data_IF_558343462033
#
_entry.id   IF_558343462033
#
_cell.length_a   1.000
_cell.length_b   1.000
_cell.length_c   1.000
_cell.angle_alpha   90.00
_cell.angle_beta   90.00
_cell.angle_gamma   90.00
#
_symmetry.space_group_name_H-M   'P 1'
#
loop_
_entity.id
_entity.type
_entity.pdbx_description
1 polymer ?
#
# COMPACT_ATOMS: atom_id res chain seq x y z
N UNK A 1 -23.78 14.96 5.19
CA UNK A 1 -22.85 13.78 4.89
C UNK A 1 -21.76 13.77 3.44
N UNK A 2 -21.30 13.54 2.71
CA UNK A 2 -20.96 14.01 1.33
C UNK A 2 -21.87 13.17 0.34
N UNK A 3 -22.26 13.36 -0.88
CA UNK A 3 -22.94 12.51 -1.57
C UNK A 3 -22.59 11.66 -2.04
N UNK A 4 -21.37 11.47 -2.37
CA UNK A 4 -20.38 10.37 -3.11
C UNK A 4 -20.23 9.44 -1.62
N UNK A 5 -20.40 9.76 -0.37
CA UNK A 5 -20.33 8.65 0.62
C UNK A 5 -21.47 7.91 0.91
N UNK A 6 -22.37 8.79 0.59
CA UNK A 6 -24.08 8.28 0.85
C UNK A 6 -24.29 7.24 -0.48
N UNK A 7 -23.77 7.45 -1.72
CA UNK A 7 -23.98 6.53 -2.63
C UNK A 7 -23.00 5.72 -2.69
N UNK A 8 -21.64 5.60 -2.09
CA UNK A 8 -20.68 4.81 -1.79
C UNK A 8 -21.43 3.57 -0.69
N UNK A 9 -22.22 4.61 0.53
CA UNK A 9 -23.23 3.52 1.40
C UNK A 9 -23.49 3.00 0.44
N UNK A 10 -24.64 3.38 0.14
CA UNK A 10 -25.99 2.41 -0.51
C UNK A 10 -25.30 1.34 -1.58
N UNK A 11 -24.19 1.42 -2.56
CA UNK A 11 -23.49 0.47 -3.24
C UNK A 11 -23.53 -0.81 -2.39
N UNK A 12 -22.71 -0.26 -1.12
CA UNK A 12 -22.10 -1.15 -0.47
C UNK A 12 -23.41 -2.47 0.41
N UNK A 13 -24.32 -1.47 0.98
CA UNK A 13 -25.50 -2.00 1.28
C UNK A 13 -26.19 -3.57 0.43
N UNK A 14 -26.10 -3.01 -0.95
CA UNK A 14 -26.27 -3.71 -2.12
C UNK A 14 -25.79 -4.84 -2.32
N UNK A 15 -24.29 -4.80 -1.92
CA UNK A 15 -23.36 -6.06 -2.28
C UNK A 15 -23.49 -6.63 -0.95
N UNK A 16 -23.69 -6.33 0.44
CA UNK A 16 -24.21 -7.50 1.50
C UNK A 16 -25.44 -7.73 1.55
N UNK A 17 -25.50 -7.64 0.69
CA UNK A 17 -27.34 -8.51 0.51
C UNK A 17 -27.37 -10.27 -0.74
N UNK A 18 -25.48 -9.59 -1.47
CA UNK A 18 -25.26 -10.79 -1.74
C UNK A 18 -24.24 -11.83 -1.10
N UNK A 19 -23.20 -10.77 -0.52
CA UNK A 19 -21.87 -11.49 0.39
C UNK A 19 -22.73 -12.37 1.69
N UNK A 20 -21.94 -13.53 2.26
CA UNK A 20 -21.99 -14.37 2.86
C UNK A 20 -21.85 -13.02 4.55
N UNK A 21 -22.60 -13.39 5.53
CA UNK A 21 -22.23 -12.63 6.55
C UNK A 21 -20.81 -12.62 7.41
N UNK A 22 -20.30 -13.74 7.10
CA UNK A 22 -18.92 -13.88 7.32
C UNK A 22 -17.78 -13.09 6.33
N UNK A 23 -18.19 -13.08 5.06
CA UNK A 23 -17.71 -12.31 4.16
C UNK A 23 -17.68 -10.63 4.46
N UNK A 24 -19.06 -10.31 4.88
CA UNK A 24 -19.45 -8.70 5.17
C UNK A 24 -18.42 -8.87 6.72
N UNK A 25 -18.49 -9.47 7.25
CA UNK A 25 -17.60 -9.25 8.68
C UNK A 25 -16.11 -9.10 8.40
N UNK A 26 -15.88 -10.24 7.67
CA UNK A 26 -14.20 -10.34 7.47
C UNK A 26 -13.91 -8.81 7.01
N UNK A 27 -14.44 -8.67 6.21
CA UNK A 27 -14.22 -7.05 4.97
C UNK A 27 -13.95 -5.68 6.03
N UNK A 28 -15.15 -6.24 6.97
CA UNK A 28 -15.51 -4.73 7.66
C UNK A 28 -14.16 -4.77 8.94
N UNK A 29 -13.68 -6.07 9.70
CA UNK A 29 -12.71 -6.16 10.18
C UNK A 29 -11.52 -5.81 9.75
N UNK A 30 -10.89 -6.04 8.59
CA UNK A 30 -9.94 -6.32 7.98
C UNK A 30 -9.82 -4.24 7.46
N UNK A 31 -11.07 -3.99 7.19
CA UNK A 31 -11.21 -2.59 6.14
C UNK A 31 -10.82 -1.52 8.05
N UNK A 32 -10.84 -2.21 8.65
CA UNK A 32 -11.15 -0.94 9.60
C UNK A 32 -9.28 -1.35 10.41
N UNK A 33 -9.06 -2.07 10.01
CA UNK A 33 -7.06 -2.20 9.79
C UNK A 33 -5.97 -1.50 9.08
N UNK A 34 -6.45 -1.07 8.02
CA UNK A 34 -5.96 -0.74 7.10
C UNK A 34 -5.52 0.35 6.98
N UNK A 35 -4.40 1.02 6.53
CA UNK A 35 -3.73 2.20 6.72
C UNK A 35 -3.05 2.79 5.28
N UNK A 36 -3.08 4.26 5.26
CA UNK A 36 -2.44 5.10 4.19
C UNK A 36 -1.47 6.11 4.52
N UNK A 37 -1.39 5.83 5.94
CA UNK A 37 0.06 6.31 6.88
C UNK A 37 1.06 6.01 6.69
N UNK A 38 1.57 4.47 6.23
CA UNK A 38 2.64 4.21 5.46
C UNK A 38 2.15 3.51 4.01
N UNK A 39 3.21 3.62 3.53
CA UNK A 39 3.68 3.09 1.85
C UNK A 39 4.08 2.45 1.55
N UNK A 40 4.48 1.74 0.36
CA UNK A 40 5.82 1.27 -0.03
C UNK A 40 6.41 1.61 -1.15
N UNK A 41 7.45 2.05 -1.87
CA UNK A 41 7.67 2.22 -3.13
C UNK A 41 9.08 0.82 -3.64
N UNK A 42 8.14 0.25 -4.28
CA UNK A 42 9.79 -0.66 -5.23
C UNK A 42 9.60 -0.20 -6.34
N UNK A 43 11.57 0.17 -6.42
CA UNK A 43 11.72 0.71 -7.54
C UNK A 43 12.83 -0.55 -7.73
N UNK A 44 12.60 -0.92 -9.52
CA UNK A 44 13.16 -1.89 -10.46
C UNK A 44 13.38 -3.11 -9.93
N UNK A 45 12.98 -3.34 -8.89
CA UNK A 45 12.81 -5.21 -8.42
C UNK A 45 12.99 -5.78 -8.97
N UNK A 46 14.80 -6.29 -9.28
CA UNK A 46 14.54 -7.45 -10.27
C UNK A 46 14.05 -8.73 -9.94
N UNK A 47 13.92 -9.23 -8.27
CA UNK A 47 13.32 -11.02 -8.24
C UNK A 47 12.09 -10.64 -7.66
N UNK A 48 11.02 -11.10 -8.54
CA UNK A 48 9.61 -11.63 -8.70
C UNK A 48 9.34 -12.53 -7.12
N UNK A 49 10.49 -13.06 -6.43
CA UNK A 49 9.44 -13.71 -5.15
C UNK A 49 9.65 -12.74 -4.28
N UNK A 50 10.67 -11.83 -4.30
CA UNK A 50 10.68 -10.69 -2.94
C UNK A 50 9.22 -9.26 -3.18
N UNK A 51 9.45 -9.39 -4.40
CA UNK A 51 8.16 -8.36 -4.81
C UNK A 51 7.02 -9.13 -4.08
N UNK A 52 6.24 -10.49 -4.42
CA UNK A 52 5.24 -11.15 -4.36
C UNK A 52 5.49 -11.34 -2.49
N UNK A 53 6.76 -11.35 -2.06
CA UNK A 53 6.52 -11.95 -0.43
C UNK A 53 6.17 -9.94 0.06
N UNK A 54 6.53 -9.15 -0.33
CA UNK A 54 6.32 -7.54 0.18
C UNK A 54 5.53 -7.65 0.16
N UNK A 55 4.48 -7.94 -1.16
CA UNK A 55 2.82 -7.57 -1.16
C UNK A 55 2.10 -8.20 -0.26
N UNK A 56 2.92 -9.68 0.33
CA UNK A 56 2.07 -10.15 1.06
C UNK A 56 2.25 -9.66 2.62
N UNK A 57 3.59 -8.89 2.72
CA UNK A 57 4.00 -8.62 4.15
C UNK A 57 2.78 -7.04 4.64
N UNK A 58 2.47 -6.33 3.32
CA UNK A 58 2.37 -5.68 3.30
C UNK A 58 0.70 -5.85 4.00
N UNK A 59 0.00 -6.78 2.86
CA UNK A 59 -1.50 -7.15 3.36
C UNK A 59 -1.44 -7.48 4.54
N UNK A 60 -0.74 -8.32 5.22
CA UNK A 60 -0.62 -8.98 6.51
C UNK A 60 -0.08 -7.61 7.46
N UNK A 61 -0.01 -6.67 7.38
CA UNK A 61 0.58 -5.83 8.34
C UNK A 61 -0.37 -4.35 8.10
N UNK A 62 -1.66 -4.58 7.24
CA UNK A 62 -2.60 -3.15 6.93
C UNK A 62 -1.92 -2.55 6.20
N UNK A 63 -1.14 -2.62 5.37
CA UNK A 63 -0.27 -1.41 4.54
C UNK A 63 -1.05 -1.54 3.22
N UNK A 64 -1.91 -0.57 2.71
CA UNK A 64 -2.93 -0.81 1.41
C UNK A 64 -2.64 -0.01 0.59
N UNK A 65 -1.62 1.32 0.16
CA UNK A 65 -0.94 1.29 -1.04
C UNK A 65 0.37 0.86 -1.36
N UNK A 66 0.48 0.12 -2.38
CA UNK A 66 1.99 0.22 -2.77
C UNK A 66 2.27 0.42 -4.35
N UNK A 67 3.31 1.22 -4.58
CA UNK A 67 4.02 1.72 -6.11
C UNK A 67 4.88 0.68 -6.14
N UNK A 68 4.84 0.98 -7.65
CA UNK A 68 6.57 0.18 -8.01
C UNK A 68 6.65 0.90 -9.59
N UNK A 69 8.30 1.30 -9.09
CA UNK A 69 8.71 2.52 -10.47
C UNK A 69 9.72 1.29 -11.35
N UNK A 70 8.96 1.01 -12.71
CA UNK A 70 9.59 0.39 -13.56
C UNK A 70 10.55 0.68 -14.99
N UNK A 71 11.12 1.37 -14.62
CA UNK A 71 12.44 1.41 -15.83
C UNK A 71 12.81 0.86 -16.42
N UNK A 72 13.83 -0.16 -15.50
CA UNK A 72 14.41 -1.11 -15.78
C UNK A 72 14.14 -2.39 -15.73
N UNK A 73 13.38 -2.87 -14.76
CA UNK A 73 12.92 -3.86 -14.42
C UNK A 73 11.21 -3.81 -14.51
N UNK A 74 10.41 -4.83 -15.13
CA UNK A 74 8.84 -5.42 -14.99
C UNK A 74 8.99 -5.67 -13.57
N UNK A 75 7.94 -5.35 -12.89
CA UNK A 75 7.32 -6.09 -12.02
C UNK A 75 6.47 -7.16 -12.37
N UNK A 76 6.80 -8.23 -11.93
CA UNK A 76 5.49 -9.67 -11.90
C UNK A 76 5.17 -10.08 -10.63
N UNK A 77 4.41 -10.33 -10.49
CA UNK A 77 3.59 -11.12 -9.07
C UNK A 77 3.41 -12.37 -9.54
N UNK A 78 4.21 -13.25 -8.47
CA UNK A 78 4.02 -14.89 -8.29
C UNK A 78 3.09 -15.14 -7.60
N UNK A 79 1.40 -15.42 -7.97
CA UNK A 79 0.32 -16.01 -7.60
C UNK A 79 0.73 -16.78 -6.26
N UNK A 80 1.59 -17.53 -6.71
CA UNK A 80 1.87 -18.78 -5.40
C UNK A 80 2.32 -18.38 -3.75
N UNK A 81 2.92 -17.70 -4.50
CA UNK A 81 3.96 -16.64 -2.88
C UNK A 81 3.08 -15.70 -2.66
N UNK A 82 2.69 -14.59 -3.68
CA UNK A 82 1.56 -13.84 -2.43
C UNK A 82 0.24 -14.18 -2.24
N UNK A 83 -0.14 -15.75 -2.34
CA UNK A 83 -1.44 -16.12 -2.02
C UNK A 83 -2.49 -15.65 -2.03
N UNK A 84 -2.77 -14.63 -3.16
CA UNK A 84 -3.33 -13.96 -3.33
C UNK A 84 -3.90 -12.53 -2.42
N UNK A 85 -3.17 -12.00 -2.00
CA UNK A 85 -2.85 -10.55 -1.14
C UNK A 85 -2.95 -9.63 -2.16
N UNK A 86 -2.54 -9.57 -3.35
CA UNK A 86 -2.23 -8.76 -4.52
C UNK A 86 -3.93 -8.54 -4.56
N UNK A 87 -5.04 -8.79 -4.28
CA UNK A 87 -6.25 -8.56 -4.61
C UNK A 87 -6.96 -7.94 -3.50
N UNK A 88 -5.87 -7.33 -2.12
CA UNK A 88 -6.39 -6.64 -0.78
C UNK A 88 -5.72 -5.23 -1.03
N UNK A 89 -4.97 -5.36 -1.39
CA UNK A 89 -3.85 -4.31 -1.39
C UNK A 89 -4.28 -3.36 -2.75
N UNK A 90 -3.87 -2.32 -3.00
CA UNK A 90 -3.67 -1.44 -4.16
C UNK A 90 -2.31 -1.07 -4.44
N UNK A 91 -1.86 -2.21 -6.09
CA UNK A 91 -1.27 -1.74 -6.69
C UNK A 91 -0.90 -0.57 -7.78
N UNK A 92 -0.04 0.12 -7.59
CA UNK A 92 0.25 1.64 -8.91
C UNK A 92 1.29 1.07 -9.50
N UNK A 93 1.20 0.93 -10.98
CA UNK A 93 2.86 1.01 -12.10
C UNK A 93 2.98 1.97 -12.43
N UNK A 94 4.46 2.62 -12.19
CA UNK A 94 4.69 3.37 -12.85
C UNK A 94 6.03 3.14 -13.83
N UNK A 95 5.45 2.99 -15.14
CA UNK A 95 5.76 1.70 -16.34
C UNK A 95 6.69 2.98 -17.27
N UNK A 96 6.34 3.99 -17.28
CA UNK A 96 6.49 4.62 -18.40
C UNK A 96 7.92 5.19 -18.31
N UNK A 97 8.63 4.95 -19.72
CA UNK A 97 10.28 4.79 -19.67
C UNK A 97 10.86 6.17 -19.00
N UNK A 98 11.93 6.57 -18.23
CA UNK A 98 12.45 7.82 -18.12
C UNK A 98 11.31 8.44 -17.27
N UNK A 99 10.28 8.65 -17.01
CA UNK A 99 8.80 9.29 -16.31
C UNK A 99 8.47 8.76 -15.23
N UNK A 100 8.67 7.22 -14.53
CA UNK A 100 7.80 6.76 -13.82
C UNK A 100 8.39 6.99 -12.60
N UNK A 101 10.07 7.37 -12.23
CA UNK A 101 10.23 7.95 -10.89
C UNK A 101 9.47 8.86 -10.79
N UNK A 102 9.78 10.25 -11.72
CA UNK A 102 9.54 11.61 -11.60
C UNK A 102 8.05 11.36 -11.37
N UNK A 103 7.16 10.77 -11.98
CA UNK A 103 5.42 10.86 -11.67
C UNK A 103 5.82 10.22 -10.83
N UNK A 104 5.94 9.06 -10.09
CA UNK A 104 5.58 8.05 -8.62
C UNK A 104 5.85 9.65 -7.66
N UNK A 105 7.33 10.04 -7.93
CA UNK A 105 7.39 11.23 -6.51
C UNK A 105 6.66 12.63 -6.90
N UNK A 106 6.45 12.72 -7.34
CA UNK A 106 5.41 13.79 -7.70
C UNK A 106 4.54 13.60 -7.20
N UNK A 107 3.41 12.55 -7.40
CA UNK A 107 2.65 12.29 -7.10
C UNK A 107 2.53 11.94 -5.44
N UNK A 108 3.39 11.18 -4.57
CA UNK A 108 3.80 11.05 -3.26
C UNK A 108 3.75 12.25 -2.74
N UNK A 109 4.42 13.32 -3.11
CA UNK A 109 5.02 14.90 -2.66
C UNK A 109 3.53 15.20 -2.72
N UNK A 110 2.90 15.44 -3.86
CA UNK A 110 1.35 16.09 -3.99
C UNK A 110 0.36 15.65 -3.10
N UNK A 111 0.15 14.24 -2.66
CA UNK A 111 -0.39 13.80 -2.09
C UNK A 111 0.12 13.65 -0.24
N UNK A 112 0.92 14.63 0.30
CA UNK A 112 1.61 14.96 1.20
C UNK A 112 2.70 13.98 2.02
N UNK A 113 3.25 12.94 1.66
CA UNK A 113 4.50 12.01 1.77
C UNK A 113 5.12 12.20 2.38
N UNK A 114 5.78 12.26 3.24
CA UNK A 114 7.31 12.03 3.48
C UNK A 114 7.94 11.25 2.30
N UNK A 115 9.04 11.22 2.09
CA UNK A 115 9.97 10.16 0.99
C UNK A 115 10.84 9.93 2.04
N UNK A 116 10.82 8.89 2.50
CA UNK A 116 12.01 7.81 2.93
C UNK A 116 12.47 6.68 2.14
N UNK A 117 13.64 7.00 2.16
CA UNK A 117 15.19 5.82 1.11
C UNK A 117 15.34 5.11 2.44
N UNK A 118 15.55 3.55 1.87
CA UNK A 118 16.32 2.59 2.86
C UNK A 118 17.73 2.61 2.36
N UNK A 119 18.32 2.33 3.60
CA UNK A 119 19.74 2.49 2.73
C UNK A 119 20.72 2.09 4.04
N UNK A 120 21.41 1.03 4.20
CA UNK A 120 22.22 0.47 5.39
C UNK A 120 23.68 0.93 5.57
N UNK A 121 23.95 2.26 4.81
CA UNK A 121 25.19 3.21 4.58
C UNK A 121 25.06 4.79 5.19
N UNK A 122 23.56 5.09 5.07
CA UNK A 122 23.46 6.15 5.60
C UNK A 122 23.54 6.81 6.72
N UNK A 123 23.90 8.36 7.34
CA UNK A 123 23.82 8.57 8.64
C UNK A 123 22.03 9.05 9.27
N UNK A 124 21.39 8.13 9.23
CA UNK A 124 20.01 7.64 8.82
C UNK A 124 18.93 7.59 10.03
N UNK A 125 17.70 7.73 10.08
CA UNK A 125 16.93 7.40 11.58
C UNK A 125 16.89 5.65 11.17
N UNK A 126 16.74 4.91 12.35
CA UNK A 126 16.14 3.85 12.53
C UNK A 126 14.91 4.00 12.87
N UNK A 127 13.82 2.34 12.75
CA UNK A 127 12.36 2.57 12.53
C UNK A 127 12.42 3.32 13.94
N UNK A 128 12.79 2.78 15.05
CA UNK A 128 11.94 3.90 16.53
C UNK A 128 12.64 5.48 16.35
N UNK A 129 13.37 6.01 15.00
CA UNK A 129 13.23 7.50 15.05
C UNK A 129 13.01 7.72 14.22
N UNK A 130 12.50 7.52 13.27
CA UNK A 130 12.16 7.66 11.98
C UNK A 130 10.69 8.92 12.57
N UNK A 131 10.72 10.27 11.57
CA UNK A 131 9.54 10.76 11.70
C UNK A 131 8.23 10.75 10.98
N UNK A 132 6.98 10.60 11.84
CA UNK A 132 5.84 9.59 11.36
C UNK A 132 4.49 10.77 11.64
N UNK A 133 5.16 12.24 11.70
CA UNK A 133 4.22 13.11 11.79
C UNK A 133 2.88 13.49 10.86
N UNK A 134 4.02 12.69 9.40
CA UNK A 134 3.33 12.87 7.98
C UNK A 134 3.00 11.29 7.52
N UNK A 135 2.40 11.14 7.20
CA UNK A 135 2.31 9.85 6.25
C UNK A 135 3.32 9.77 5.26
N UNK A 136 4.20 8.43 5.44
CA UNK A 136 5.54 7.78 4.86
C UNK A 136 5.27 6.98 4.13
N UNK A 137 6.04 7.54 2.88
CA UNK A 137 6.42 6.75 1.75
C UNK A 137 8.02 6.08 1.40
N UNK A 138 7.76 4.61 1.68
CA UNK A 138 9.29 3.80 2.01
C UNK A 138 9.60 2.96 0.76
N UNK A 139 10.79 3.58 -0.07
CA UNK A 139 10.99 3.04 -0.66
C UNK A 139 12.38 2.01 -0.61
N UNK A 140 12.06 1.05 -1.45
CA UNK A 140 13.21 -0.12 -1.56
C UNK A 140 13.92 0.13 -2.91
N UNK A 141 14.86 -0.04 -3.09
CA UNK A 141 15.51 -0.51 -4.48
C UNK A 141 16.23 -1.92 -4.18
N UNK A 142 17.10 -2.28 -5.58
CA UNK A 142 17.46 -3.60 -5.97
C UNK A 142 18.48 -3.85 -4.67
N UNK A 143 18.55 -5.57 -4.72
CA UNK A 143 19.58 -6.01 -3.49
C UNK A 143 21.00 -5.25 -4.60
N UNK A 144 21.41 -5.09 -5.24
CA UNK A 144 22.98 -5.02 -5.82
C UNK A 144 22.91 -3.50 -5.95
N UNK A 145 21.93 -2.68 -6.90
CA UNK A 145 22.36 -1.34 -6.74
C UNK A 145 21.61 -0.44 -5.96
N UNK A 146 21.01 -0.99 -4.91
CA UNK A 146 19.97 -0.08 -4.14
C UNK A 146 18.73 0.93 -4.96
N UNK A 147 18.73 2.20 -4.40
CA UNK A 147 18.24 2.76 -5.46
C UNK A 147 18.66 4.30 -6.01
N UNK A 148 17.92 4.32 -7.29
CA UNK A 148 18.60 5.65 -7.77
C UNK A 148 19.03 6.83 -7.20
N UNK A 149 20.10 7.12 -8.11
CA UNK A 149 20.49 8.54 -6.93
C UNK A 149 19.60 9.67 -6.98
N UNK A 150 18.74 9.90 -8.06
CA UNK A 150 17.71 10.84 -7.72
C UNK A 150 16.62 10.47 -7.32
N UNK A 151 16.21 9.26 -6.75
CA UNK A 151 15.59 8.81 -5.69
C UNK A 151 16.23 8.95 -4.53
N UNK A 152 17.34 9.00 -4.12
CA UNK A 152 17.98 9.47 -2.74
C UNK A 152 18.25 11.17 -2.46
N UNK A 153 18.19 11.89 -3.95
CA UNK A 153 18.61 13.00 -3.39
C UNK A 153 17.05 13.88 -3.02
N UNK A 154 16.22 12.91 -3.73
CA UNK A 154 14.90 13.72 -3.10
C UNK A 154 14.02 13.65 -2.41
N UNK A 155 14.67 12.43 -1.40
CA UNK A 155 14.10 12.21 -0.33
C UNK A 155 14.42 13.20 0.74
N UNK A 156 13.50 12.42 1.73
CA UNK A 156 13.03 13.83 2.83
C UNK A 156 13.97 13.08 3.98
N UNK A 157 14.00 11.90 4.28
CA UNK A 157 14.41 11.03 5.45
C UNK A 157 15.09 9.97 4.94
N UNK A 158 16.13 9.16 5.18
CA UNK A 158 16.86 7.89 4.98
C UNK A 158 16.48 7.11 6.61
N UNK A 159 15.91 6.19 6.22
CA UNK A 159 15.97 4.79 7.03
C UNK A 159 17.01 3.90 7.39
N UNK A 160 17.39 3.14 8.33
CA UNK A 160 18.48 1.76 8.27
C UNK A 160 17.82 1.08 9.48
N UNK A 161 17.92 -0.14 9.11
CA UNK A 161 18.09 -1.48 10.18
C UNK A 161 19.47 -1.09 10.96
N UNK A 162 19.65 -1.02 12.33
CA UNK A 162 21.07 -1.31 12.70
C UNK A 162 21.17 -2.93 12.83
N UNK A 163 22.38 -3.17 11.95
CA UNK A 163 23.20 -4.46 11.76
C UNK A 163 24.36 -4.25 12.95
N UNK A 164 24.18 -5.96 13.46
CA UNK A 164 25.36 -5.96 14.43
C UNK A 164 26.35 -7.30 14.37
N UNK A 165 25.97 -8.18 12.65
CA UNK A 165 26.88 -8.76 12.52
C UNK A 165 27.76 -8.83 11.49
N UNK A 166 28.26 -9.75 10.47
CA UNK A 166 29.18 -9.14 9.58
C UNK A 166 28.02 -9.16 8.38
N UNK A 167 27.20 -9.97 8.27
CA UNK A 167 26.60 -9.42 6.93
C UNK A 167 25.56 -8.17 6.71
N UNK A 168 26.23 -7.10 5.87
CA UNK A 168 25.91 -5.29 5.77
C UNK A 168 24.47 -5.67 5.85
N UNK A 169 23.32 -6.13 5.29
CA UNK A 169 22.06 -6.07 4.38
C UNK A 169 21.10 -7.54 5.12
N UNK A 170 19.72 -7.22 5.13
CA UNK A 170 18.65 -8.21 4.85
C UNK A 170 18.59 -8.65 3.67
N UNK A 171 18.07 -9.95 3.23
CA UNK A 171 17.30 -9.67 1.66
C UNK A 171 15.97 -8.80 2.07
N UNK A 172 15.53 -8.28 0.61
CA UNK A 172 14.90 -7.12 0.75
C UNK A 172 13.28 -7.44 1.06
N UNK A 173 12.71 -8.63 1.28
CA UNK A 173 11.28 -8.78 1.49
C UNK A 173 11.53 -8.95 2.97
N UNK A 174 12.83 -9.12 3.95
CA UNK A 174 12.96 -9.23 4.94
C UNK A 174 12.81 -7.91 6.28
N UNK A 175 14.21 -7.16 5.02
CA UNK A 175 14.12 -5.85 5.51
C UNK A 175 12.82 -5.09 5.76
N UNK A 176 11.96 -5.34 4.62
CA UNK A 176 10.47 -4.83 4.56
C UNK A 176 9.32 -4.96 5.12
N UNK A 177 9.81 -6.27 5.87
CA UNK A 177 8.44 -7.03 7.23
C UNK A 177 9.37 -6.10 7.84
N UNK A 178 10.68 -6.23 8.44
CA UNK A 178 10.83 -5.75 10.04
C UNK A 178 10.72 -4.40 10.55
N UNK A 179 11.55 -3.26 9.15
CA UNK A 179 10.68 -1.98 9.35
C UNK A 179 8.82 -1.78 9.12
N UNK A 180 8.61 -2.43 8.66
CA UNK A 180 6.48 -2.22 8.44
C UNK A 180 6.19 -3.02 9.71
N UNK A 181 6.91 -3.73 10.26
CA UNK A 181 6.26 -4.36 11.44
C UNK A 181 6.25 -3.60 12.97
N UNK A 182 7.85 -2.55 12.98
CA UNK A 182 8.47 -1.81 13.43
C UNK A 182 7.49 -0.47 13.38
N UNK A 183 7.37 0.35 12.76
CA UNK A 183 6.41 1.77 12.15
C UNK A 183 5.19 1.32 12.54
N UNK A 184 4.77 -0.09 11.84
CA UNK A 184 3.15 -0.57 12.45
C UNK A 184 3.18 -0.17 13.93
N UNK A 185 3.78 -0.69 15.08
CA UNK A 185 3.65 -0.95 16.07
C UNK A 185 3.46 -0.02 16.54
N UNK A 186 4.62 1.03 16.10
CA UNK A 186 4.63 2.81 16.74
C UNK A 186 2.98 3.16 16.23
N UNK A 187 2.71 3.46 15.21
CA UNK A 187 1.36 4.23 14.69
C UNK A 187 0.32 3.73 15.22
N UNK A 188 0.29 2.27 15.97
CA UNK A 188 -0.95 1.63 16.80
C UNK A 188 -0.82 1.98 18.19
N UNK A 189 0.45 2.91 19.01
CA UNK A 189 1.06 3.47 19.76
C UNK A 189 0.82 4.85 20.49
N UNK A 190 0.77 5.41 18.60
CA UNK A 190 0.68 6.80 19.16
C UNK A 190 -1.02 7.25 18.99
N UNK A 191 -0.87 8.71 19.05
CA UNK A 191 -2.53 9.34 19.08
C UNK A 191 -2.83 10.07 17.56
N UNK A 192 -1.97 9.50 16.48
CA UNK A 192 -1.63 9.28 14.98
C UNK A 192 -3.22 9.29 14.49
N UNK A 193 -4.00 9.58 13.83
CA UNK A 193 -4.69 9.12 12.61
C UNK A 193 -4.28 8.84 12.07
N UNK A 194 -3.83 7.48 12.26
CA UNK A 194 -3.61 6.64 11.03
C UNK A 194 -4.32 5.62 10.10
N UNK A 195 -5.68 5.57 10.65
CA UNK A 195 -6.31 4.30 10.36
C UNK A 195 -6.77 5.34 9.21
N UNK A 196 -7.21 4.56 7.81
CA UNK A 196 -8.18 5.52 6.75
C UNK A 196 -9.67 5.36 7.29
N UNK A 197 -10.33 6.44 6.33
CA UNK A 197 -11.60 7.17 7.02
C UNK A 197 -12.69 5.69 6.95
N UNK A 198 -13.79 6.06 7.52
CA UNK A 198 -15.05 5.21 7.09
C UNK A 198 -15.51 5.13 5.64
N UNK A 199 -15.61 6.40 5.09
CA UNK A 199 -15.52 6.82 3.86
C UNK A 199 -14.77 5.18 2.82
N UNK A 200 -13.47 5.57 3.02
CA UNK A 200 -12.62 4.95 2.26
C UNK A 200 -12.36 3.57 2.58
N UNK A 201 -12.88 2.86 3.94
CA UNK A 201 -12.86 2.03 4.48
C UNK A 201 -14.51 1.38 3.52
N UNK A 202 -15.35 1.89 3.30
CA UNK A 202 -16.92 1.72 2.45
C UNK A 202 -16.11 1.66 1.15
N UNK A 203 -15.17 2.20 0.24
CA UNK A 203 -15.04 2.28 -0.64
C UNK A 203 -14.09 0.81 -1.24
N UNK A 204 -13.16 0.71 0.22
CA UNK A 204 -12.45 -0.79 -0.02
C UNK A 204 -13.09 -2.32 -0.39
N UNK A 205 -14.00 -2.01 0.46
CA UNK A 205 -15.31 -2.85 0.91
C UNK A 205 -15.99 -3.34 -0.38
N UNK A 206 -16.27 -2.22 -1.12
CA UNK A 206 -17.04 -2.63 -2.62
C UNK A 206 -15.91 -2.69 -3.30
N UNK A 207 -14.70 -2.87 -3.77
CA UNK A 207 -13.80 -3.14 -4.47
C UNK A 207 -13.31 -4.48 -4.81
N UNK A 208 -12.92 -4.65 -3.00
CA UNK A 208 -13.21 -6.09 -2.56
C UNK A 208 -13.84 -7.36 -3.02
N UNK A 209 -15.49 -6.81 -2.79
CA UNK A 209 -17.12 -7.41 -3.27
C UNK A 209 -16.62 -7.60 -5.04
N UNK A 210 -16.39 -6.42 -5.74
CA UNK A 210 -15.99 -6.91 -6.87
C UNK A 210 -15.15 -7.35 -7.40
N UNK A 211 -13.70 -7.85 -6.61
CA UNK A 211 -13.01 -8.95 -7.01
C UNK A 211 -13.33 -10.49 -6.61
N UNK A 212 -14.14 -10.73 -5.78
CA UNK A 212 -14.25 -11.89 -5.15
C UNK A 212 -15.43 -12.39 -5.89
N UNK A 213 -16.40 -11.48 -6.52
CA UNK A 213 -18.37 -12.33 -6.95
C UNK A 213 -18.07 -12.06 -8.35
N UNK A 214 -18.30 -12.88 -9.26
CA UNK A 214 -18.45 -12.93 -10.90
C UNK A 214 -19.19 -11.71 -11.16
N UNK A 215 -18.94 -11.09 -12.01
CA UNK A 215 -19.52 -10.37 -12.46
C UNK A 215 -19.22 -8.75 -11.69
N UNK A 216 -18.90 -8.88 -10.36
CA UNK A 216 -18.75 -7.68 -9.40
C UNK A 216 -18.57 -5.88 -9.88
N UNK A 217 -17.96 -6.01 -11.07
CA UNK A 217 -18.06 -4.78 -11.97
C UNK A 217 -19.22 -4.03 -12.51
N UNK A 218 -20.13 -4.70 -12.70
CA UNK A 218 -21.42 -5.01 -13.71
C UNK A 218 -22.52 -4.74 -12.37
N UNK A 219 -21.92 -5.46 -11.61
CA UNK A 219 -22.79 -5.62 -10.02
C UNK A 219 -23.19 -4.27 -9.55
N UNK A 220 -21.72 -3.47 -9.52
CA UNK A 220 -21.53 -2.23 -9.02
C UNK A 220 -22.31 -1.27 -9.93
N UNK A 221 -21.85 -1.09 -11.31
CA UNK A 221 -22.54 -0.06 -12.37
C UNK A 221 -24.25 -0.44 -12.24
N UNK A 222 -24.77 -1.56 -12.30
CA UNK A 222 -26.15 -0.96 -11.73
C UNK A 222 -26.69 -0.96 -10.51
N UNK A 223 -25.79 -1.21 -9.48
CA UNK A 223 -26.56 -0.66 -8.19
C UNK A 223 -26.35 1.14 -8.12
N UNK A 224 -24.71 1.51 -8.97
CA UNK A 224 -24.69 2.91 -9.53
C UNK A 224 -26.53 3.83 -9.68
N UNK A 225 -26.64 3.14 -10.93
CA UNK A 225 -27.54 3.28 -11.65
C UNK A 225 -28.84 3.54 -11.23
N UNK A 226 -29.38 2.19 -10.17
CA UNK A 226 -30.36 2.10 -9.14
C UNK A 226 -30.19 3.00 -7.98
N UNK A 227 -29.30 3.65 -7.65
CA UNK A 227 -29.15 5.14 -6.43
C UNK A 227 -30.05 6.11 -7.40
N UNK A 228 -29.17 6.43 -8.36
CA UNK A 228 -29.16 7.61 -9.33
C UNK A 228 -30.93 7.78 -9.73
N UNK A 229 -31.46 6.51 -10.00
CA UNK A 229 -32.92 6.48 -10.50
C UNK A 229 -34.16 6.80 -9.27
N UNK A 230 -33.27 6.59 -7.90
CA UNK A 230 -34.62 6.82 -6.72
C UNK A 230 -34.19 8.02 -6.02
N UNK A 231 -32.97 8.57 -6.13
CA UNK A 231 -33.06 10.14 -6.20
C UNK A 231 -34.05 10.98 -7.08
N UNK A 232 -34.28 10.61 -8.30
CA UNK A 232 -34.98 11.04 -9.17
C UNK A 232 -36.70 11.42 -8.52
#
# INVERSE_FOLDING_TARGET
MNPKALEAEYIYQRFKEILTPHKVKLFSDVASERTRHLCVVLEDIFQEHNASAIIRTCDCLGIQDIYTIEERNRYVLQKKIALGAGRWVNLTRFSKKNEARNDCLTLLKRAGYALVVTSPHANANTPETLPMDKPVALFFGTEREGLHPETIAQADYALKIPMVGFTESLNLSVSVAVILSALRARLVQSELSWKITPEEQTCLKIDWSKKILNGGSALEMSFRKDYFEKEL
#
